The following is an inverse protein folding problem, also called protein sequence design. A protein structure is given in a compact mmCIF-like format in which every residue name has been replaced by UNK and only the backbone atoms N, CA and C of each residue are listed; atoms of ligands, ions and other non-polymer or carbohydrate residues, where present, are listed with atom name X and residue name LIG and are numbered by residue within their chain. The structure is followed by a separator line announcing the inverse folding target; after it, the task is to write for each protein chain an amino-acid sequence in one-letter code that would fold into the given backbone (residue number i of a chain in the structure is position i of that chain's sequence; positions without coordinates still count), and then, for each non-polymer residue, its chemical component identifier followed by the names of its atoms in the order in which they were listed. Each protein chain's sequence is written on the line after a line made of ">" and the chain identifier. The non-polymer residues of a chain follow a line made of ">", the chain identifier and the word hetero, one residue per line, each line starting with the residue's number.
data_IF_311040315176
#
_entry.id   IF_311040315176
#
_cell.length_a   1.000
_cell.length_b   1.000
_cell.length_c   1.000
_cell.angle_alpha   90.00
_cell.angle_beta   90.00
_cell.angle_gamma   90.00
#
_symmetry.space_group_name_H-M   'P 1'
#
loop_
_entity.id
_entity.type
_entity.pdbx_description
1 polymer ?
#
# COMPACT_ATOMS: atom_id res chain seq x y z
N UNK A 1 5.84 -9.89 -29.61
CA UNK A 1 7.29 -9.13 -28.71
C UNK A 1 5.76 -8.88 -27.69
N UNK A 2 6.35 -8.61 -26.36
CA UNK A 2 5.49 -8.34 -25.30
C UNK A 2 6.39 -7.09 -25.45
N UNK A 3 5.53 -5.97 -24.95
CA UNK A 3 6.27 -4.50 -25.09
C UNK A 3 6.35 -3.86 -23.34
N UNK A 4 6.79 -4.77 -22.38
CA UNK A 4 7.00 -4.67 -21.28
C UNK A 4 5.87 -3.67 -20.22
N UNK A 5 4.55 -3.00 -21.00
CA UNK A 5 3.76 -2.61 -20.59
C UNK A 5 3.25 -2.77 -19.58
N UNK A 6 3.12 -2.17 -17.91
CA UNK A 6 1.88 -2.71 -16.96
C UNK A 6 1.20 -1.90 -17.35
N UNK A 7 -0.65 -2.43 -16.84
CA UNK A 7 -1.66 -2.09 -17.24
C UNK A 7 -2.63 -2.05 -15.90
N UNK A 8 -2.88 -1.18 -15.44
CA UNK A 8 -4.05 -1.04 -14.57
C UNK A 8 -5.41 -2.28 -14.54
N UNK A 9 -5.86 -3.11 -13.63
CA UNK A 9 -6.87 -3.77 -13.93
C UNK A 9 -7.70 -3.44 -12.50
N UNK A 10 -8.99 -4.21 -12.63
CA UNK A 10 -9.81 -4.06 -11.32
C UNK A 10 -10.06 -3.27 -10.74
N UNK A 11 -11.08 -2.72 -10.77
CA UNK A 11 -11.58 -0.71 -10.40
C UNK A 11 -12.40 -1.33 -9.36
N UNK A 12 -13.41 -2.75 -8.83
CA UNK A 12 -14.26 -2.92 -8.06
C UNK A 12 -14.33 -2.38 -6.85
N UNK A 13 -12.94 -2.12 -6.65
CA UNK A 13 -12.49 -1.37 -4.97
C UNK A 13 -12.72 0.22 -5.46
N UNK A 14 -12.27 0.77 -6.20
CA UNK A 14 -11.83 1.90 -7.01
C UNK A 14 -12.90 2.79 -6.55
N UNK A 15 -12.83 3.75 -6.32
CA UNK A 15 -13.87 5.27 -5.97
C UNK A 15 -13.02 6.39 -6.56
N UNK A 16 -14.28 7.53 -6.98
CA UNK A 16 -13.85 9.16 -7.11
C UNK A 16 -13.03 9.53 -6.28
N UNK A 17 -12.31 10.49 -6.56
CA UNK A 17 -11.35 11.45 -6.00
C UNK A 17 -12.17 12.12 -5.50
N UNK A 18 -12.14 12.55 -3.64
CA UNK A 18 -12.77 13.18 -2.88
C UNK A 18 -11.60 14.01 -1.91
N UNK A 19 -11.60 14.97 -1.70
CA UNK A 19 -11.13 16.05 -0.73
C UNK A 19 -11.76 15.46 1.05
N UNK A 20 -12.88 14.43 0.76
CA UNK A 20 -13.24 13.97 2.04
C UNK A 20 -13.14 12.63 2.53
N UNK A 21 -12.87 12.90 3.48
CA UNK A 21 -12.02 11.02 4.39
C UNK A 21 -13.26 9.61 3.79
N UNK A 22 -13.02 8.97 3.25
CA UNK A 22 -13.60 7.84 3.35
C UNK A 22 -13.80 6.75 4.44
N UNK A 23 -14.86 6.64 4.77
CA UNK A 23 -15.30 5.57 6.13
C UNK A 23 -15.48 4.01 5.92
N UNK A 24 -15.60 3.88 4.23
CA UNK A 24 -15.60 2.26 3.96
C UNK A 24 -14.36 1.97 3.27
N UNK A 25 -13.97 0.74 3.27
CA UNK A 25 -13.04 0.19 2.87
C UNK A 25 -13.48 -1.12 1.78
N UNK A 26 -13.17 -1.17 0.94
CA UNK A 26 -13.55 -1.91 0.02
C UNK A 26 -11.85 -3.04 -0.81
N UNK A 27 -11.05 -2.53 -0.53
CA UNK A 27 -9.43 -3.08 -0.71
C UNK A 27 -9.32 -3.87 -0.31
N UNK A 28 -7.87 -4.68 -0.62
CA UNK A 28 -7.13 -5.67 0.61
C UNK A 28 -6.69 -5.50 1.64
N UNK A 29 -6.87 -5.83 2.74
CA UNK A 29 -6.73 -5.62 4.18
C UNK A 29 -5.07 -5.74 4.52
N UNK A 30 -4.31 -6.18 3.87
CA UNK A 30 -2.56 -5.98 3.85
C UNK A 30 -2.21 -4.71 3.29
N UNK A 31 -3.03 -4.08 2.41
CA UNK A 31 -2.17 -2.95 1.81
C UNK A 31 -3.53 -1.78 2.19
N UNK A 32 -4.17 -1.63 3.03
CA UNK A 32 -4.52 -0.97 3.90
C UNK A 32 -3.64 0.31 4.95
N UNK A 33 -3.75 1.55 4.85
CA UNK A 33 -2.98 2.30 5.93
C UNK A 33 -3.53 2.16 7.23
N UNK A 34 -1.80 2.74 8.23
CA UNK A 34 -2.78 2.45 9.01
C UNK A 34 -3.81 3.53 10.05
N UNK A 35 -4.31 4.42 9.23
CA UNK A 35 -5.06 5.52 9.91
C UNK A 35 -6.60 4.61 9.79
N UNK A 36 -7.10 3.66 8.98
CA UNK A 36 -7.79 3.06 8.90
C UNK A 36 -8.21 2.23 10.25
N UNK A 37 -7.25 1.50 10.81
CA UNK A 37 -7.41 0.80 11.74
C UNK A 37 -6.73 1.49 12.94
N UNK A 38 -6.94 2.59 12.99
CA UNK A 38 -6.78 3.54 14.55
C UNK A 38 -8.15 4.28 14.15
N UNK A 39 -8.76 4.70 13.08
CA UNK A 39 -9.76 6.01 13.00
C UNK A 39 -10.43 5.49 12.12
N UNK A 40 -10.68 4.22 11.47
CA UNK A 40 -11.57 4.04 10.09
C UNK A 40 -11.90 5.13 9.33
N UNK A 41 -10.94 5.83 9.05
CA UNK A 41 -11.59 6.78 8.03
C UNK A 41 -10.02 6.98 7.36
N UNK A 42 -9.62 6.89 6.44
CA UNK A 42 -8.37 7.45 5.13
C UNK A 42 -8.52 8.67 4.31
N UNK A 43 -7.70 9.12 3.98
CA UNK A 43 -7.83 9.72 2.59
C UNK A 43 -7.06 9.06 1.28
N UNK A 44 -7.87 9.71 0.39
CA UNK A 44 -8.16 8.59 -0.91
C UNK A 44 -6.20 8.95 -1.69
N UNK A 45 -5.83 9.50 -1.64
CA UNK A 45 -4.28 9.94 -1.80
C UNK A 45 -3.79 9.64 -1.18
N UNK A 46 -3.19 9.37 0.03
CA UNK A 46 -2.26 9.01 0.94
C UNK A 46 -2.86 7.47 1.12
N UNK A 47 -3.88 7.07 1.15
CA UNK A 47 -4.20 5.62 1.12
C UNK A 47 -3.36 4.56 0.28
N UNK A 48 -3.55 5.27 -1.33
CA UNK A 48 -2.98 5.50 -2.40
C UNK A 48 -1.28 5.19 -2.73
N UNK A 49 -0.88 6.39 -2.06
CA UNK A 49 0.76 6.38 -1.77
C UNK A 49 1.07 5.11 -0.47
N UNK A 50 0.34 5.06 0.17
CA UNK A 50 0.84 3.76 0.98
C UNK A 50 0.76 2.08 0.58
N UNK A 51 -0.50 2.33 -0.03
CA UNK A 51 -0.83 0.99 -1.26
C UNK A 51 0.34 0.65 -2.15
N UNK A 52 0.71 1.80 -2.96
CA UNK A 52 1.99 1.81 -3.69
C UNK A 52 3.38 1.52 -3.00
N UNK A 53 3.46 1.74 -1.89
CA UNK A 53 5.04 1.39 -0.81
C UNK A 53 4.59 0.09 -0.78
N UNK A 54 3.43 -0.56 -0.33
CA UNK A 54 3.41 -2.02 0.17
C UNK A 54 3.40 -2.47 -1.53
N UNK A 55 2.96 -2.30 -2.97
CA UNK A 55 3.51 -2.67 -3.67
C UNK A 55 5.11 -2.78 -4.00
N UNK A 56 5.32 -1.44 -4.08
CA UNK A 56 7.09 -1.30 -3.88
C UNK A 56 7.37 -2.32 -3.51
N UNK A 57 7.20 -2.56 -2.21
CA UNK A 57 7.92 -3.51 -1.06
C UNK A 57 8.00 -5.03 -1.55
N UNK A 58 6.64 -5.26 -2.10
CA UNK A 58 6.56 -6.77 -2.60
C UNK A 58 7.30 -6.85 -3.85
N UNK A 59 7.23 -5.96 -5.12
CA UNK A 59 7.95 -5.96 -6.08
C UNK A 59 9.66 -6.35 -5.92
N UNK A 60 10.25 -5.92 -4.70
CA UNK A 60 12.03 -5.53 -4.53
C UNK A 60 12.14 -7.18 -3.53
N UNK A 61 11.10 -7.66 -2.62
CA UNK A 61 11.69 -8.54 -1.42
C UNK A 61 11.04 -9.70 -2.03
N UNK A 62 9.79 -10.06 -2.40
CA UNK A 62 8.77 -11.05 -2.85
C UNK A 62 7.76 -10.84 -1.59
N UNK A 63 7.84 -10.74 -0.39
CA UNK A 63 7.03 -10.76 0.57
C UNK A 63 6.19 -9.26 1.21
N UNK A 64 5.49 -9.64 1.73
CA UNK A 64 4.58 -8.26 2.46
C UNK A 64 5.36 -7.92 3.40
N UNK A 65 5.47 -6.23 3.79
CA UNK A 65 6.25 -6.15 5.29
C UNK A 65 5.47 -6.07 6.14
N UNK A 66 4.54 -6.49 5.84
CA UNK A 66 3.36 -6.62 7.37
C UNK A 66 2.96 -7.65 7.08
N UNK A 67 2.42 -8.27 8.25
CA UNK A 67 2.13 -9.98 8.26
C UNK A 67 0.86 -9.87 8.98
N UNK A 68 0.20 -8.51 10.01
CA UNK A 68 -1.21 -7.85 10.89
C UNK A 68 -0.82 -6.68 10.77
N UNK A 69 -2.24 -6.17 11.42
CA UNK A 69 -2.54 -4.72 11.58
C UNK A 69 -1.45 -4.35 12.84
N UNK A 70 -1.31 -4.83 14.28
CA UNK A 70 -0.30 -4.29 14.60
C UNK A 70 0.94 -3.38 14.25
N UNK A 71 1.41 -4.77 13.39
CA UNK A 71 2.69 -4.31 12.57
C UNK A 71 2.65 -2.67 11.37
N UNK A 72 1.33 -3.44 10.92
CA UNK A 72 0.85 -1.96 10.09
C UNK A 72 0.48 -0.73 11.18
N UNK A 73 0.15 -0.49 12.24
CA UNK A 73 0.11 0.58 12.91
C UNK A 73 1.42 1.16 13.33
N UNK A 74 2.63 0.21 13.60
CA UNK A 74 3.80 0.39 14.08
C UNK A 74 4.66 0.66 12.83
N UNK A 75 4.31 0.26 11.73
CA UNK A 75 5.27 1.24 10.78
C UNK A 75 6.45 0.81 10.69
N UNK A 76 7.05 -0.38 11.41
CA UNK A 76 8.34 -1.16 11.41
C UNK A 76 8.68 -1.69 10.03
N UNK A 77 9.67 -1.39 8.84
CA UNK A 77 9.88 -1.89 7.85
C UNK A 77 11.44 -2.29 8.20
N UNK A 78 11.53 -3.85 7.76
CA UNK A 78 12.40 -4.51 7.57
C UNK A 78 13.25 -4.60 5.77
N UNK A 79 14.36 -3.84 5.70
CA UNK A 79 14.75 -3.87 4.19
C UNK A 79 15.41 -4.78 4.08
N UNK A 80 15.47 -6.02 2.97
CA UNK A 80 16.29 -6.98 2.95
C UNK A 80 17.63 -6.59 2.39
N UNK A 81 18.77 -7.35 2.92
CA UNK A 81 20.16 -6.92 2.64
C UNK A 81 20.53 -6.55 1.17
N UNK A 82 20.02 -7.54 0.53
CA UNK A 82 19.89 -7.38 -1.17
C UNK A 82 19.54 -5.86 -1.82
N UNK A 83 18.61 -5.35 -0.89
CA UNK A 83 18.11 -3.88 -1.37
C UNK A 83 19.00 -3.09 -1.27
N UNK A 84 19.19 -2.21 -2.49
CA UNK A 84 19.99 -0.78 -1.88
C UNK A 84 19.45 0.04 -0.95
N UNK A 85 20.76 0.71 -0.20
CA UNK A 85 20.30 1.23 0.83
C UNK A 85 20.25 2.68 0.48
N UNK A 86 19.80 3.36 -0.76
CA UNK A 86 20.15 4.73 -1.45
C UNK A 86 21.45 5.15 -1.92
N UNK A 87 21.43 5.75 -2.75
CA UNK A 87 22.52 6.87 -3.77
C UNK A 87 23.27 6.81 -2.27
N UNK A 88 24.62 6.43 -1.80
CA UNK A 88 25.75 6.87 -1.43
C UNK A 88 26.55 7.45 -1.55
#
# INVERSE_FOLDING_TARGET
>A
MHTGEAKLVDFGAAALISEAGIKEFQGTRSYCPPEWFKRLVYMPLEATVWSLGIVLYVMVSGCLPFQNEIQICLGRLIIPKHISKGIS
#
